data_IF_184305800964
#
_entry.id   IF_184305800964
#
_cell.length_a   1.000
_cell.length_b   1.000
_cell.length_c   1.000
_cell.angle_alpha   90.00
_cell.angle_beta   90.00
_cell.angle_gamma   90.00
#
_symmetry.space_group_name_H-M   'P 1'
#
loop_
_entity.id
_entity.type
_entity.pdbx_description
1 polymer ?
#
# COMPACT_ATOMS: atom_id res chain seq x y z
N UNK A 1 -4.98 -11.19 36.07
CA UNK A 1 -3.33 -10.42 35.21
C UNK A 1 -3.55 -9.79 34.10
N UNK A 2 -3.09 -8.27 34.00
CA UNK A 2 -3.10 -7.42 33.01
C UNK A 2 -1.93 -6.94 31.95
N UNK A 3 -2.27 -7.92 30.57
CA UNK A 3 -0.84 -8.11 29.93
C UNK A 3 -0.89 -6.42 29.29
N UNK A 4 0.90 -6.44 29.93
CA UNK A 4 1.08 -4.98 29.84
C UNK A 4 1.16 -4.73 27.94
N UNK A 5 0.41 -4.21 27.26
CA UNK A 5 0.31 -3.84 25.79
C UNK A 5 1.34 -3.23 25.53
N UNK A 6 1.97 -3.49 24.27
CA UNK A 6 3.19 -2.51 23.93
C UNK A 6 2.76 -1.30 23.16
N UNK A 7 3.16 0.10 23.61
CA UNK A 7 2.08 1.18 22.90
C UNK A 7 3.37 1.90 22.45
N UNK A 8 3.05 2.33 21.09
CA UNK A 8 3.92 3.33 20.30
C UNK A 8 2.91 4.43 20.18
N UNK A 9 2.94 5.86 20.61
CA UNK A 9 1.75 7.01 20.61
C UNK A 9 2.65 8.24 20.78
N UNK A 10 2.51 9.00 19.58
CA UNK A 10 2.94 10.67 19.26
C UNK A 10 4.11 10.75 18.90
N UNK A 11 4.33 8.93 18.11
CA UNK A 11 6.00 9.36 17.12
C UNK A 11 5.72 9.94 15.69
N UNK A 12 6.64 10.45 15.48
CA UNK A 12 7.01 11.22 14.13
C UNK A 12 8.36 11.11 13.39
N UNK A 13 7.72 10.37 12.62
CA UNK A 13 9.10 9.60 11.44
C UNK A 13 8.70 10.73 10.54
N UNK A 14 9.51 12.18 10.10
CA UNK A 14 9.47 12.91 9.13
C UNK A 14 10.64 12.81 7.89
N UNK A 15 11.08 11.69 7.22
CA UNK A 15 12.49 10.88 7.20
C UNK A 15 12.16 11.03 5.28
N UNK A 16 12.68 11.22 4.61
CA UNK A 16 12.49 11.00 2.75
C UNK A 16 11.53 10.04 2.82
N UNK A 17 10.18 10.74 1.64
CA UNK A 17 9.17 9.97 1.45
C UNK A 17 9.08 8.38 1.19
N UNK A 18 10.12 8.26 0.95
CA UNK A 18 10.16 6.62 0.55
C UNK A 18 10.70 5.33 1.36
N UNK A 19 11.14 5.69 2.10
CA UNK A 19 11.83 4.98 3.10
C UNK A 19 11.61 4.81 4.59
N UNK A 20 11.19 6.06 4.92
CA UNK A 20 10.56 6.36 6.76
C UNK A 20 9.33 5.54 7.04
N UNK A 21 9.79 4.41 7.98
CA UNK A 21 8.51 4.01 8.80
C UNK A 21 8.94 3.91 10.60
N UNK A 22 7.79 3.41 10.94
CA UNK A 22 8.10 3.38 12.65
C UNK A 22 8.74 2.16 13.17
N UNK A 23 8.43 1.53 12.12
CA UNK A 23 8.85 -0.39 12.01
C UNK A 23 8.91 -0.52 11.10
N UNK A 24 10.27 -0.51 10.82
CA UNK A 24 11.29 -1.34 9.45
C UNK A 24 11.53 -2.72 9.66
N UNK A 25 10.53 -3.62 8.59
CA UNK A 25 10.90 -4.98 8.44
C UNK A 25 11.80 -4.83 7.08
N UNK A 26 13.47 -4.96 7.49
CA UNK A 26 14.32 -5.32 6.25
C UNK A 26 15.17 -6.72 6.77
N UNK A 27 14.74 -8.03 6.35
CA UNK A 27 15.23 -9.15 7.02
C UNK A 27 16.28 -9.96 5.81
N UNK A 28 16.76 -9.45 5.04
CA UNK A 28 17.16 -9.89 3.73
C UNK A 28 17.23 -12.00 3.66
N UNK A 29 16.29 -12.31 4.31
CA UNK A 29 16.12 -13.67 4.19
C UNK A 29 14.46 -14.25 3.61
N UNK A 30 14.48 -15.26 2.72
CA UNK A 30 13.44 -15.73 1.98
C UNK A 30 12.40 -16.31 2.72
N UNK A 31 12.09 -16.28 4.11
CA UNK A 31 11.06 -16.60 4.90
C UNK A 31 10.97 -16.54 6.18
N UNK A 32 10.33 -14.80 6.16
CA UNK A 32 10.08 -14.49 7.70
C UNK A 32 8.59 -14.34 8.00
N UNK A 33 8.49 -14.37 9.51
CA UNK A 33 7.15 -13.46 9.74
C UNK A 33 7.62 -12.07 10.43
N UNK A 34 7.01 -11.52 10.98
CA UNK A 34 6.49 -10.20 11.55
C UNK A 34 5.84 -10.72 12.32
N UNK A 35 5.61 -11.05 13.78
CA UNK A 35 4.56 -10.88 14.89
C UNK A 35 4.35 -10.00 15.55
N UNK A 36 3.07 -9.38 15.54
CA UNK A 36 2.41 -8.61 16.52
C UNK A 36 2.03 -8.98 17.47
N UNK A 37 1.72 -9.28 18.73
CA UNK A 37 0.68 -9.67 19.42
C UNK A 37 0.73 -8.54 20.72
N UNK A 38 -0.99 -8.21 21.31
CA UNK A 38 -0.83 -6.54 22.33
C UNK A 38 -0.13 -5.69 22.45
N UNK A 39 0.00 -5.46 20.84
CA UNK A 39 0.49 -3.80 19.99
C UNK A 39 -0.51 -2.87 20.07
N UNK A 40 -0.01 -1.50 20.34
CA UNK A 40 -0.88 -0.50 19.98
C UNK A 40 -0.14 0.75 18.92
N UNK A 41 -0.43 1.05 17.88
CA UNK A 41 0.58 2.18 17.16
C UNK A 41 -0.44 3.38 17.22
N UNK A 42 -0.42 4.38 17.70
CA UNK A 42 -1.57 5.89 17.77
C UNK A 42 -0.57 7.07 17.38
N UNK A 43 -1.73 7.84 16.94
CA UNK A 43 -1.30 9.21 16.94
C UNK A 43 0.61 9.06 16.27
N UNK A 44 0.56 8.46 15.25
CA UNK A 44 1.65 8.70 14.51
C UNK A 44 1.98 8.90 12.89
N UNK A 45 3.08 9.69 12.45
CA UNK A 45 3.12 9.67 11.15
C UNK A 45 4.42 9.50 10.63
N UNK A 46 4.45 8.84 9.53
CA UNK A 46 5.58 8.32 8.59
C UNK A 46 5.04 8.32 7.26
N UNK A 47 5.75 7.42 6.61
CA UNK A 47 5.32 7.07 5.31
C UNK A 47 4.47 5.63 5.39
N UNK A 48 4.41 5.20 6.24
CA UNK A 48 3.87 3.84 6.20
C UNK A 48 4.14 3.39 7.92
N UNK A 49 3.18 3.23 8.58
CA UNK A 49 3.67 3.20 10.16
C UNK A 49 4.42 1.82 10.24
N UNK A 50 4.06 0.56 9.45
CA UNK A 50 5.02 -0.54 8.96
C UNK A 50 4.97 -0.36 7.92
N UNK A 51 6.73 -0.42 7.33
CA UNK A 51 7.01 -0.81 6.40
C UNK A 51 7.89 -1.72 5.91
N UNK A 52 7.30 -2.99 5.58
CA UNK A 52 7.92 -4.24 5.31
C UNK A 52 8.81 -3.95 3.47
N UNK A 53 10.12 -4.10 3.16
CA UNK A 53 10.39 -3.90 1.92
C UNK A 53 10.62 -4.84 1.20
N UNK A 54 10.34 -6.16 1.82
CA UNK A 54 10.57 -7.19 0.81
C UNK A 54 9.70 -8.10 -0.16
N UNK A 55 9.72 -8.18 -1.31
CA UNK A 55 9.43 -9.55 -2.34
C UNK A 55 8.70 -10.32 -1.37
N UNK A 56 9.37 -11.22 -0.41
CA UNK A 56 8.85 -11.89 0.20
C UNK A 56 8.72 -12.12 1.86
N UNK A 57 7.57 -10.99 2.26
CA UNK A 57 7.22 -10.95 3.48
C UNK A 57 6.05 -12.20 3.15
N UNK A 58 6.28 -13.32 3.47
CA UNK A 58 5.68 -14.55 3.76
C UNK A 58 4.21 -14.03 4.48
N UNK A 59 4.65 -13.59 5.53
CA UNK A 59 3.61 -13.60 6.31
C UNK A 59 3.53 -12.12 7.53
N UNK A 60 2.33 -11.57 7.66
CA UNK A 60 2.78 -10.46 8.98
C UNK A 60 1.38 -11.25 9.99
N UNK A 61 1.88 -11.00 11.14
CA UNK A 61 0.62 -12.12 12.18
C UNK A 61 0.60 -10.89 13.44
N UNK A 62 -1.02 -10.25 13.32
CA UNK A 62 -0.91 -9.28 14.12
C UNK A 62 -2.11 -9.88 14.78
N UNK A 63 -2.13 -10.24 16.06
CA UNK A 63 -3.00 -10.37 17.12
C UNK A 63 -3.61 -9.39 18.17
N UNK A 64 -4.51 -8.90 18.67
CA UNK A 64 -4.75 -7.92 19.30
C UNK A 64 -4.17 -6.38 18.97
N UNK A 65 -3.94 -6.40 18.51
CA UNK A 65 -3.32 -4.90 18.12
C UNK A 65 -4.02 -3.57 16.91
N UNK A 66 -3.65 -2.63 17.69
CA UNK A 66 -4.79 -1.58 17.11
C UNK A 66 -3.40 -0.52 16.58
N UNK A 67 -4.44 0.05 15.22
CA UNK A 67 -3.78 0.70 14.40
C UNK A 67 -4.92 2.05 14.74
N UNK A 68 -4.22 3.73 15.43
CA UNK A 68 -5.34 4.26 15.44
C UNK A 68 -5.21 5.49 15.03
N UNK A 69 -5.52 6.50 14.27
CA UNK A 69 -5.25 7.90 14.01
C UNK A 69 -3.38 8.10 13.53
N UNK A 70 -3.22 6.88 12.82
CA UNK A 70 -2.00 7.36 11.98
C UNK A 70 -2.10 8.28 10.59
N UNK A 71 -1.16 8.41 10.51
CA UNK A 71 -0.83 9.35 8.93
C UNK A 71 0.59 9.02 7.98
N UNK A 72 0.24 9.09 6.82
CA UNK A 72 0.71 8.55 6.32
C UNK A 72 1.37 9.13 4.89
N UNK A 73 2.68 9.40 4.66
CA UNK A 73 2.67 10.80 3.19
C UNK A 73 2.64 10.12 2.20
N UNK A 74 2.28 8.52 1.97
CA UNK A 74 2.09 8.29 0.44
C UNK A 74 1.02 7.15 0.92
N UNK A 75 1.27 6.43 1.61
CA UNK A 75 0.43 5.09 1.38
C UNK A 75 0.68 4.38 2.32
N UNK A 76 -0.66 3.36 2.88
CA UNK A 76 -1.17 2.68 4.19
C UNK A 76 -0.98 3.05 5.80
N UNK A 77 -1.75 3.81 5.53
CA UNK A 77 -1.86 4.89 7.27
C UNK A 77 -1.58 4.26 8.10
N UNK A 78 -1.53 2.92 8.28
CA UNK A 78 -1.08 1.77 9.06
C UNK A 78 0.26 1.41 8.72
N UNK A 79 -0.52 0.25 7.40
CA UNK A 79 1.06 -0.69 7.11
C UNK A 79 1.20 0.07 5.33
N UNK A 80 2.29 -0.42 5.67
CA UNK A 80 2.80 -0.37 3.63
C UNK A 80 3.82 -1.83 3.19
N UNK A 81 3.11 -2.32 2.62
CA UNK A 81 4.17 -3.34 1.70
C UNK A 81 3.87 -3.29 0.28
N UNK A 82 5.36 -3.10 -0.60
CA UNK A 82 5.81 -3.09 -2.00
C UNK A 82 4.81 -3.70 -2.92
N UNK A 83 4.39 -5.25 -2.06
CA UNK A 83 3.59 -6.54 -3.19
C UNK A 83 2.77 -6.83 -2.24
N UNK A 84 2.35 -7.32 -2.47
CA UNK A 84 0.80 -8.46 -2.04
C UNK A 84 1.34 -9.51 -1.35
N UNK A 85 1.43 -9.54 -0.13
CA UNK A 85 1.92 -10.96 0.65
C UNK A 85 1.01 -12.15 0.37
N UNK A 86 1.72 -12.99 -0.22
CA UNK A 86 0.92 -14.27 -0.82
C UNK A 86 0.45 -15.04 0.07
N UNK A 87 0.15 -15.33 1.45
CA UNK A 87 -0.37 -15.91 2.38
C UNK A 87 -1.28 -15.45 3.27
N UNK A 88 -0.48 -14.21 4.12
CA UNK A 88 -1.89 -13.77 5.10
C UNK A 88 -1.01 -12.61 5.66
N UNK A 89 -1.11 -11.67 5.25
CA UNK A 89 -1.20 -10.12 6.23
C UNK A 89 -1.54 -10.43 7.50
N UNK A 90 -2.71 -10.50 7.32
CA UNK A 90 -3.72 -9.82 8.43
C UNK A 90 -4.24 -11.27 8.79
N UNK A 91 -4.05 -12.21 9.84
CA UNK A 91 -5.28 -13.40 10.33
C UNK A 91 -5.83 -12.18 11.30
N UNK A 92 -6.81 -11.53 10.52
CA UNK A 92 -7.42 -10.56 11.57
C UNK A 92 -8.40 -11.45 12.79
N UNK A 93 -7.56 -11.79 13.65
CA UNK A 93 -8.12 -12.28 15.01
C UNK A 93 -7.78 -11.04 15.42
N UNK A 94 -8.88 -10.20 16.18
CA UNK A 94 -8.73 -8.84 16.96
C UNK A 94 -7.54 -7.67 16.57
N UNK A 95 -7.77 -7.39 15.27
CA UNK A 95 -6.97 -6.59 14.62
C UNK A 95 -7.88 -4.98 14.78
N UNK A 96 -8.07 -3.72 15.46
CA UNK A 96 -8.54 -2.72 14.99
C UNK A 96 -7.80 -1.81 14.47
N UNK A 97 -8.61 -1.22 13.17
CA UNK A 97 -7.92 -0.03 12.50
C UNK A 97 -9.07 0.92 12.37
N UNK A 98 -8.74 2.22 13.04
CA UNK A 98 -9.77 3.14 13.38
C UNK A 98 -8.92 4.89 12.88
N UNK A 99 -9.32 5.29 12.02
CA UNK A 99 -9.18 6.79 11.70
C UNK A 99 -7.73 7.36 11.27
N UNK A 100 -7.17 5.82 10.52
CA UNK A 100 -5.79 5.99 9.77
C UNK A 100 -5.96 6.54 8.80
N UNK A 101 -5.09 7.57 8.27
CA UNK A 101 -5.29 8.27 6.66
C UNK A 101 -3.54 8.06 5.72
N UNK A 102 -4.11 7.95 4.81
CA UNK A 102 -2.76 8.10 3.62
C UNK A 102 -3.03 8.79 2.69
N UNK A 103 -2.23 9.42 2.19
CA UNK A 103 -2.37 10.96 1.42
C UNK A 103 -2.81 10.21 -0.21
N UNK A 104 -1.96 9.03 -0.74
CA UNK A 104 -2.32 8.54 -1.96
C UNK A 104 -3.19 7.28 -1.86
N UNK A 105 -3.46 6.35 -1.38
CA UNK A 105 -4.13 5.43 -1.30
C UNK A 105 -3.79 4.50 0.05
N UNK A 106 -5.03 3.31 0.18
CA UNK A 106 -5.06 2.67 1.73
C UNK A 106 -5.12 3.43 3.05
N UNK A 107 -5.75 3.98 3.53
CA UNK A 107 -5.88 4.18 4.84
C UNK A 107 -5.41 3.21 5.89
N UNK A 108 -5.42 2.74 5.74
CA UNK A 108 -5.49 1.06 7.18
C UNK A 108 -4.09 0.72 6.24
N UNK A 109 -4.10 -0.28 4.90
CA UNK A 109 -3.19 -0.99 4.28
C UNK A 109 -3.16 -0.57 3.03
N UNK A 110 -2.17 -0.87 2.47
CA UNK A 110 -1.64 -0.03 0.99
C UNK A 110 -0.56 -0.94 0.06
N UNK A 111 -0.45 -1.36 -1.25
CA UNK A 111 0.93 -2.17 -1.98
C UNK A 111 1.26 -0.88 -2.75
N UNK A 112 2.56 -1.34 -3.68
CA UNK A 112 2.63 -0.35 -5.15
C UNK A 112 1.45 -1.00 -6.13
N UNK A 113 1.12 -0.39 -6.85
CA UNK A 113 0.35 -0.22 -7.92
C UNK A 113 0.36 -1.75 -8.63
N UNK A 114 -0.29 -2.58 -8.62
CA UNK A 114 -0.30 -3.53 -9.51
C UNK A 114 -1.15 -3.74 -10.77
N UNK A 115 -2.68 -3.18 -10.80
CA UNK A 115 -3.88 -3.05 -11.84
C UNK A 115 -4.08 -1.99 -12.11
N UNK A 116 -3.92 -1.90 -13.37
CA UNK A 116 -4.97 -0.64 -14.27
C UNK A 116 -5.93 -1.03 -14.74
N UNK A 117 -7.29 -0.48 -14.51
CA UNK A 117 -8.32 -0.75 -15.02
C UNK A 117 -8.57 0.22 -16.28
N UNK A 118 -8.83 0.02 -17.27
CA UNK A 118 -9.33 1.01 -18.44
C UNK A 118 -10.85 1.46 -18.44
N UNK A 119 -10.99 2.80 -18.10
CA UNK A 119 -12.50 3.35 -18.08
C UNK A 119 -12.88 3.48 -19.60
N UNK A 120 -14.55 3.12 -19.68
CA UNK A 120 -15.04 2.28 -20.60
C UNK A 120 -14.48 1.78 -21.82
N UNK A 121 -13.71 0.65 -21.39
CA UNK A 121 -13.02 -0.15 -21.74
C UNK A 121 -13.80 -0.37 -23.20
N UNK A 122 -15.25 -0.53 -23.27
CA UNK A 122 -15.97 -0.78 -24.52
C UNK A 122 -15.48 0.07 -25.98
N UNK A 123 -15.64 1.07 -25.25
CA UNK A 123 -15.01 2.04 -26.75
C UNK A 123 -13.63 1.92 -27.33
N UNK A 124 -13.39 1.14 -26.97
CA UNK A 124 -11.77 0.40 -27.62
C UNK A 124 -11.83 -0.66 -28.30
N UNK A 125 -12.54 -1.36 -28.48
CA UNK A 125 -12.93 -2.76 -29.47
C UNK A 125 -12.60 -2.48 -30.42
N UNK A 126 -13.53 -1.17 -30.98
CA UNK A 126 -13.55 -1.54 -32.69
C UNK A 126 -12.95 0.20 -32.99
N UNK A 127 -12.07 0.53 -32.48
CA UNK A 127 -11.59 1.73 -32.20
C UNK A 127 -10.77 2.54 -33.89
N UNK A 128 -11.61 3.06 -34.57
CA UNK A 128 -10.93 3.26 -35.87
C UNK A 128 -10.14 4.39 -35.78
N UNK A 129 -8.64 4.44 -35.81
CA UNK A 129 -8.02 5.86 -36.43
C UNK A 129 -7.17 5.67 -37.76
N UNK A 130 -7.26 6.71 -38.00
CA UNK A 130 -6.05 7.55 -39.43
C UNK A 130 -4.65 8.14 -38.93
N UNK A 131 -3.92 7.31 -39.24
CA UNK A 131 -2.07 7.22 -39.27
C UNK A 131 -2.02 8.60 -38.65
N UNK A 132 -1.28 8.60 -37.37
CA UNK A 132 -0.95 10.33 -37.23
C UNK A 132 -2.26 10.52 -36.07
N UNK A 133 -3.39 9.94 -35.54
CA UNK A 133 -4.09 10.28 -35.11
C UNK A 133 -3.42 10.07 -33.32
N UNK A 134 -4.50 10.30 -32.15
CA UNK A 134 -3.99 9.58 -31.11
C UNK A 134 -5.69 9.26 -30.55
N UNK A 135 -5.02 7.81 -29.58
CA UNK A 135 -5.94 6.68 -29.17
C UNK A 135 -5.95 7.82 -27.66
N UNK A 136 -7.26 8.43 -26.98
CA UNK A 136 -7.43 9.11 -25.84
C UNK A 136 -8.02 7.85 -24.98
N UNK A 137 -6.67 7.54 -24.25
CA UNK A 137 -6.76 6.23 -22.99
C UNK A 137 -7.34 7.19 -21.70
N UNK A 138 -8.37 6.87 -21.14
CA UNK A 138 -8.39 6.84 -19.54
C UNK A 138 -8.45 5.58 -18.64
N UNK A 139 -7.93 5.60 -17.52
CA UNK A 139 -7.80 4.67 -16.92
C UNK A 139 -7.50 4.75 -15.22
N UNK A 140 -8.19 3.89 -14.14
CA UNK A 140 -7.78 3.67 -12.95
C UNK A 140 -6.40 2.86 -12.78
N UNK A 141 -5.66 3.56 -11.89
CA UNK A 141 -4.63 2.84 -11.21
C UNK A 141 -5.07 1.76 -9.99
N UNK A 142 -4.74 0.90 -9.24
CA UNK A 142 -5.53 0.42 -8.26
C UNK A 142 -4.02 -0.65 -7.55
N UNK A 143 -3.71 -0.37 -6.10
CA UNK A 143 -2.70 -1.12 -5.81
C UNK A 143 -3.61 -2.91 -5.52
N UNK A 144 -3.01 -3.66 -4.85
CA UNK A 144 -3.33 -5.09 -5.00
C UNK A 144 -4.22 -5.43 -3.78
N UNK A 145 -4.91 -4.04 -2.80
CA UNK A 145 -5.58 -4.48 -2.33
C UNK A 145 -6.89 -3.93 -2.67
N UNK A 146 -7.10 -3.30 -3.91
CA UNK A 146 -8.15 -2.45 -4.59
C UNK A 146 -8.37 -1.14 -4.48
N UNK A 147 -7.35 -0.95 -3.33
CA UNK A 147 -6.91 0.87 -3.49
C UNK A 147 -7.04 1.67 -4.51
N UNK A 148 -7.94 2.61 -5.02
CA UNK A 148 -7.84 3.72 -6.10
C UNK A 148 -6.23 4.33 -5.43
N UNK A 149 -5.31 4.86 -6.85
CA UNK A 149 -4.43 5.65 -6.28
C UNK A 149 -4.66 6.60 -6.58
N UNK A 150 -4.47 7.41 -5.88
CA UNK A 150 -4.54 9.13 -6.25
C UNK A 150 -3.29 9.77 -6.23
N UNK A 151 -2.31 9.83 -6.97
CA UNK A 151 -1.09 10.08 -7.26
C UNK A 151 -0.75 11.61 -7.37
N UNK A 152 -1.57 12.34 -6.12
CA UNK A 152 -1.29 13.96 -6.44
C UNK A 152 0.38 14.17 -6.29
N UNK A 153 1.27 13.39 -5.98
CA UNK A 153 2.55 13.93 -5.73
C UNK A 153 3.60 13.65 -7.30
N UNK A 154 2.96 12.82 -8.20
CA UNK A 154 3.35 12.52 -9.35
C UNK A 154 4.55 10.86 -8.67
N UNK A 155 4.94 10.66 -8.18
CA UNK A 155 5.29 9.36 -7.39
C UNK A 155 5.27 8.34 -8.47
N UNK A 156 4.72 8.10 -9.42
CA UNK A 156 4.48 7.06 -10.38
C UNK A 156 4.16 8.04 -11.55
N UNK A 157 5.64 8.44 -11.99
CA UNK A 157 5.47 9.32 -13.03
C UNK A 157 5.42 8.53 -14.65
N UNK A 158 5.75 7.35 -14.52
CA UNK A 158 6.58 6.73 -15.85
C UNK A 158 5.34 5.18 -16.11
N UNK A 159 4.75 5.58 -17.37
CA UNK A 159 3.45 4.82 -17.74
C UNK A 159 4.14 4.35 -18.84
N UNK A 160 4.56 2.71 -19.31
CA UNK A 160 5.10 2.03 -20.22
C UNK A 160 3.37 1.40 -20.78
N UNK A 161 3.18 1.51 -22.14
CA UNK A 161 2.18 1.30 -22.89
C UNK A 161 2.89 0.04 -23.76
N UNK A 162 2.33 -0.74 -24.02
CA UNK A 162 2.96 -1.71 -24.82
C UNK A 162 1.80 -2.32 -25.84
N UNK A 163 2.25 -1.90 -27.21
CA UNK A 163 0.98 -1.99 -28.03
C UNK A 163 1.46 -3.29 -29.25
N UNK A 164 0.54 -3.72 -29.49
CA UNK A 164 0.46 -5.18 -30.39
C UNK A 164 -0.07 -4.26 -31.85
N UNK A 165 0.61 -4.20 -32.86
CA UNK A 165 -0.18 -3.87 -34.40
C UNK A 165 0.09 -4.38 -35.29
N UNK A 166 -1.32 -5.71 -36.05
CA UNK A 166 -1.58 -5.88 -37.06
C UNK A 166 -1.41 -5.45 -37.91
N UNK A 167 -1.29 -6.18 -39.16
CA UNK A 167 -1.20 -5.47 -41.00
C UNK A 167 -2.42 -6.03 -41.26
#
# INVERSE_FOLDING_TARGET
MNLLMLKLDNVKNVGDINDSSIILFDSGDEYKYLILDNFSIQNCISNGVIYSKYKNLHSLIASNTKFINNYAGVAGGALFSPNYPQYYLFDYNNCEFMDNKAESHGNDYATNPSLIKLLNDDKYHDYKMKSGSYLPISFLIYDSYENIIHDHYHYYSDIYIKVLVEK
#
